data_IF_305663516439
#
_entry.id   IF_305663516439
#
_cell.length_a   1.000
_cell.length_b   1.000
_cell.length_c   1.000
_cell.angle_alpha   90.00
_cell.angle_beta   90.00
_cell.angle_gamma   90.00
#
_symmetry.space_group_name_H-M   'P 1'
#
loop_
_entity.id
_entity.type
_entity.pdbx_description
1 polymer ?
#
# COMPACT_ATOMS: atom_id res chain seq x y z
N UNK A 1 -9.52 -19.78 15.73
CA UNK A 1 -8.62 -18.53 15.39
C UNK A 1 -7.10 -19.03 15.56
N UNK A 2 -6.45 -19.04 14.32
CA UNK A 2 -4.97 -19.05 14.24
C UNK A 2 -4.60 -18.04 14.59
N UNK A 3 -3.11 -18.28 14.93
CA UNK A 3 -1.90 -16.86 15.31
C UNK A 3 -2.36 -16.34 13.65
N UNK A 4 -2.43 -17.06 12.81
CA UNK A 4 -2.31 -16.42 11.60
C UNK A 4 -3.61 -15.26 11.25
N UNK A 5 -4.67 -15.49 11.74
CA UNK A 5 -5.98 -14.79 11.78
C UNK A 5 -6.53 -13.50 12.27
N UNK A 6 -5.12 -12.93 13.16
CA UNK A 6 -5.20 -12.13 13.75
C UNK A 6 -5.03 -10.65 13.22
N UNK A 7 -6.36 -10.02 13.32
CA UNK A 7 -6.06 -8.30 12.49
C UNK A 7 -4.92 -7.30 12.69
N UNK A 8 -4.00 -6.95 11.85
CA UNK A 8 -2.80 -6.03 12.16
C UNK A 8 -3.05 -4.69 13.18
N UNK A 9 -2.81 -4.38 13.81
CA UNK A 9 -2.68 -3.43 15.02
C UNK A 9 -2.59 -1.88 14.05
N UNK A 10 -2.99 -0.53 14.85
CA UNK A 10 -2.85 0.39 14.50
C UNK A 10 -1.12 0.57 13.89
N UNK A 11 -0.24 0.60 15.10
CA UNK A 11 0.75 0.77 15.34
C UNK A 11 1.58 0.71 13.94
N UNK A 12 1.51 -1.24 13.42
CA UNK A 12 1.81 -1.90 12.40
C UNK A 12 1.47 -1.27 11.12
N UNK A 13 0.24 -0.83 11.20
CA UNK A 13 -0.53 -0.30 10.00
C UNK A 13 0.10 1.33 9.58
N UNK A 14 0.28 2.10 10.68
CA UNK A 14 0.89 3.26 10.64
C UNK A 14 2.61 3.16 9.97
N UNK A 15 2.82 2.49 10.66
CA UNK A 15 4.44 2.40 10.32
C UNK A 15 4.71 1.81 8.75
N UNK A 16 3.35 0.98 8.26
CA UNK A 16 3.63 0.62 6.99
C UNK A 16 3.41 1.61 5.50
N UNK A 17 2.41 2.24 6.12
CA UNK A 17 1.89 3.69 5.30
C UNK A 17 2.99 4.49 5.79
N UNK A 18 3.91 4.67 6.44
CA UNK A 18 5.07 5.50 6.84
C UNK A 18 5.98 4.99 5.56
N UNK A 19 6.66 3.68 5.76
CA UNK A 19 7.37 3.06 4.85
C UNK A 19 6.69 3.07 3.50
N UNK A 20 5.77 2.85 3.00
CA UNK A 20 4.99 3.39 1.66
C UNK A 20 5.18 4.41 1.55
N UNK A 21 5.25 5.38 2.53
CA UNK A 21 4.93 6.94 2.12
C UNK A 21 6.52 7.25 1.35
N UNK A 22 7.35 6.74 2.20
CA UNK A 22 9.32 6.75 1.58
C UNK A 22 8.66 6.60 0.08
N UNK A 23 8.12 5.11 0.04
CA UNK A 23 8.91 4.49 -1.56
C UNK A 23 7.84 4.90 -2.44
N UNK A 24 6.97 5.68 -2.26
CA UNK A 24 5.84 7.01 -2.84
C UNK A 24 6.73 8.23 -3.28
N UNK A 25 7.55 8.95 -2.09
CA UNK A 25 8.50 9.81 -2.65
C UNK A 25 9.41 9.07 -2.98
N UNK A 26 10.46 8.70 -3.21
CA UNK A 26 11.33 8.14 -3.74
C UNK A 26 10.53 8.00 -5.29
N UNK A 27 9.90 6.92 -5.65
CA UNK A 27 9.29 6.83 -7.09
C UNK A 27 8.40 8.04 -8.00
N UNK A 28 8.13 9.01 -6.95
CA UNK A 28 7.55 10.86 -7.77
C UNK A 28 9.13 11.15 -7.69
N UNK A 29 10.24 11.71 -6.63
CA UNK A 29 11.35 12.05 -7.23
C UNK A 29 12.23 11.49 -8.49
N UNK A 30 11.93 9.57 -8.73
CA UNK A 30 12.42 9.38 -9.56
C UNK A 30 11.70 9.65 -11.19
N UNK A 31 10.53 9.66 -11.06
CA UNK A 31 9.41 10.54 -12.41
C UNK A 31 9.92 11.72 -12.77
N UNK A 32 10.13 12.71 -11.84
CA UNK A 32 10.23 14.32 -11.93
C UNK A 32 11.85 14.08 -12.41
N UNK A 33 12.84 13.76 -11.71
CA UNK A 33 14.15 13.53 -12.14
C UNK A 33 14.34 13.03 -13.56
N UNK A 34 13.23 12.14 -14.02
CA UNK A 34 13.47 11.14 -15.44
C UNK A 34 12.98 12.63 -16.48
N UNK A 35 11.82 13.16 -15.74
CA UNK A 35 11.23 14.34 -16.87
C UNK A 35 12.22 15.60 -17.34
N UNK A 36 12.81 15.93 -15.88
CA UNK A 36 13.80 17.26 -16.13
C UNK A 36 15.17 16.62 -16.76
N UNK A 37 15.28 15.27 -16.75
CA UNK A 37 16.56 14.60 -17.26
C UNK A 37 16.58 15.05 -18.82
N UNK A 38 15.22 14.14 -19.22
CA UNK A 38 14.45 14.25 -20.57
C UNK A 38 14.94 15.40 -21.15
N UNK A 39 14.07 17.03 -20.61
CA UNK A 39 14.03 17.35 -21.16
C UNK A 39 15.14 18.84 -21.12
N UNK A 40 16.01 18.30 -20.54
CA UNK A 40 17.64 18.99 -20.56
C UNK A 40 18.42 18.61 -21.66
N UNK A 41 17.88 16.68 -21.86
CA UNK A 41 18.24 16.69 -23.41
C UNK A 41 17.97 17.10 -24.63
N UNK A 42 16.99 16.94 -24.31
CA UNK A 42 16.06 17.63 -25.48
C UNK A 42 17.18 19.23 -26.01
N UNK A 43 16.95 19.35 -25.05
CA UNK A 43 17.15 21.50 -25.72
C UNK A 43 18.38 21.83 -24.11
N UNK A 44 19.38 21.25 -24.27
CA UNK A 44 20.11 21.91 -23.33
C UNK A 44 20.77 23.04 -23.10
N UNK A 45 20.79 23.43 -24.22
CA UNK A 45 21.09 25.42 -24.51
C UNK A 45 19.83 26.30 -23.97
N UNK A 46 18.19 25.79 -24.03
CA UNK A 46 17.69 26.45 -23.70
C UNK A 46 16.88 25.91 -22.51
N UNK A 47 17.83 25.10 -21.89
CA UNK A 47 16.97 24.80 -20.33
C UNK A 47 17.06 25.37 -19.07
N UNK A 48 15.42 25.77 -18.75
CA UNK A 48 15.10 26.25 -17.53
C UNK A 48 14.82 25.54 -16.38
N UNK A 49 15.37 25.50 -15.52
CA UNK A 49 14.73 24.86 -14.47
C UNK A 49 12.81 25.01 -14.70
N UNK A 50 12.09 24.06 -14.70
CA UNK A 50 10.29 23.92 -14.30
C UNK A 50 10.66 24.46 -12.74
N UNK A 51 9.98 25.46 -12.66
CA UNK A 51 9.21 26.59 -11.95
C UNK A 51 7.86 26.57 -11.66
N UNK A 52 7.32 26.35 -10.46
CA UNK A 52 5.61 26.83 -10.41
C UNK A 52 4.50 25.03 -10.26
N UNK A 53 5.81 23.62 -10.54
CA UNK A 53 5.32 21.97 -10.58
C UNK A 53 4.53 21.80 -9.28
N UNK A 54 4.41 22.86 -8.25
CA UNK A 54 3.70 22.42 -7.20
C UNK A 54 2.06 21.66 -7.26
N UNK A 55 1.08 22.09 -8.24
CA UNK A 55 0.28 21.38 -7.60
C UNK A 55 0.32 20.18 -9.24
N UNK A 56 0.77 20.07 -10.31
CA UNK A 56 1.75 19.09 -11.00
C UNK A 56 1.94 18.07 -10.24
N UNK A 57 3.23 18.80 -9.63
CA UNK A 57 3.47 17.70 -8.49
C UNK A 57 2.73 16.48 -7.66
N UNK A 58 1.97 17.32 -6.84
CA UNK A 58 0.41 16.65 -6.38
C UNK A 58 0.08 15.55 -6.90
N UNK A 59 -0.47 16.21 -8.48
CA UNK A 59 -1.49 15.11 -8.93
C UNK A 59 -0.64 13.66 -9.61
N UNK A 60 1.07 13.86 -9.96
CA UNK A 60 1.73 13.46 -9.84
C UNK A 60 1.92 12.36 -9.05
N UNK A 61 2.07 13.01 -7.78
CA UNK A 61 2.36 12.07 -6.44
C UNK A 61 1.38 11.19 -6.18
N UNK A 62 -0.07 11.93 -6.55
CA UNK A 62 -1.12 10.86 -6.03
C UNK A 62 -1.41 9.59 -7.49
N UNK A 63 -1.23 9.84 -8.26
CA UNK A 63 -0.74 9.11 -9.55
C UNK A 63 0.03 7.55 -9.27
N UNK A 64 1.08 8.17 -8.43
CA UNK A 64 2.34 7.22 -8.32
C UNK A 64 1.61 6.53 -7.09
N UNK A 65 1.23 7.22 -6.22
CA UNK A 65 0.49 6.60 -4.88
C UNK A 65 -0.63 5.43 -5.15
N UNK A 66 -1.48 6.13 -5.68
CA UNK A 66 -2.56 5.14 -5.78
C UNK A 66 -2.11 3.77 -6.89
N UNK A 67 -1.63 4.10 -8.11
CA UNK A 67 -0.57 3.01 -8.69
C UNK A 67 -0.08 2.24 -8.20
N UNK A 68 1.07 2.25 -7.23
CA UNK A 68 1.83 1.89 -6.12
C UNK A 68 0.87 1.21 -5.28
N UNK A 69 0.21 1.52 -4.57
CA UNK A 69 -0.95 0.68 -3.66
C UNK A 69 -1.51 -0.17 -4.54
N UNK A 70 -2.00 -0.03 -5.74
CA UNK A 70 -2.87 -0.69 -6.32
C UNK A 70 -2.43 -2.23 -6.75
N UNK A 71 -1.03 -2.09 -7.22
CA UNK A 71 -0.39 -2.69 -7.96
C UNK A 71 0.13 -3.97 -7.08
N UNK A 72 0.72 -3.36 -5.93
CA UNK A 72 0.86 -4.07 -4.93
C UNK A 72 -0.25 -4.89 -3.91
N UNK A 73 -1.26 -4.33 -3.75
CA UNK A 73 -2.57 -5.64 -3.05
C UNK A 73 -3.09 -6.20 -3.97
N UNK A 74 -2.86 -5.93 -5.50
CA UNK A 74 -3.53 -6.77 -6.73
C UNK A 74 -2.45 -7.79 -6.96
N UNK A 75 -1.55 -7.62 -6.78
CA UNK A 75 -0.28 -8.63 -7.40
C UNK A 75 -0.05 -9.57 -5.85
N UNK A 76 0.67 -8.95 -4.98
CA UNK A 76 0.84 -9.44 -3.75
C UNK A 76 0.52 -9.61 -2.66
N UNK A 77 -1.04 -8.83 -2.84
CA UNK A 77 -1.72 -8.58 -1.55
C UNK A 77 -0.99 -7.69 -0.50
N UNK A 78 0.28 -7.46 -0.56
CA UNK A 78 1.00 -6.48 0.37
C UNK A 78 1.73 -5.61 -0.37
N UNK A 79 2.22 -4.22 0.38
CA UNK A 79 3.28 -3.40 -0.30
C UNK A 79 4.28 -3.07 0.32
N UNK A 80 5.18 -2.30 0.06
CA UNK A 80 6.68 -3.03 0.67
C UNK A 80 6.69 -2.46 2.05
N UNK A 81 6.18 -1.79 2.46
CA UNK A 81 5.26 -1.36 4.08
C UNK A 81 4.97 -2.39 4.61
N UNK A 82 4.03 -2.82 3.94
CA UNK A 82 3.19 -4.31 4.16
C UNK A 82 4.12 -5.56 4.44
N UNK A 83 5.02 -5.70 3.43
CA UNK A 83 5.75 -6.74 3.67
C UNK A 83 6.65 -6.81 4.75
N UNK A 84 7.61 -5.33 4.67
CA UNK A 84 8.45 -5.31 6.03
C UNK A 84 7.81 -5.66 7.49
N UNK A 85 6.61 -5.40 7.33
CA UNK A 85 6.19 -5.39 8.64
C UNK A 85 5.46 -6.62 8.79
N UNK A 86 5.71 -7.12 7.95
CA UNK A 86 4.90 -9.11 7.91
C UNK A 86 3.15 -8.91 7.53
N UNK A 87 2.67 -7.89 7.07
CA UNK A 87 1.49 -7.73 6.77
C UNK A 87 0.98 -7.98 5.42
N UNK A 88 -0.44 -8.26 5.24
CA UNK A 88 -0.98 -8.45 3.71
C UNK A 88 -2.52 -8.22 4.22
N UNK A 89 -2.93 -7.58 2.46
CA UNK A 89 -4.58 -7.41 2.79
C UNK A 89 -5.25 -8.47 2.05
N UNK A 90 -6.21 -8.94 2.51
CA UNK A 90 -7.17 -9.79 1.78
C UNK A 90 -8.61 -9.28 2.02
N UNK A 91 -9.31 -9.95 1.25
CA UNK A 91 -10.35 -9.53 1.30
C UNK A 91 -11.34 -10.82 1.82
N UNK A 92 -12.74 -9.95 2.45
CA UNK A 92 -13.43 -10.89 3.66
C UNK A 92 -13.79 -12.45 2.64
N UNK A 93 -13.07 -13.63 3.61
CA UNK A 93 -12.67 -14.74 3.02
C UNK A 93 -11.54 -15.62 2.49
N UNK A 94 -10.25 -14.37 2.96
CA UNK A 94 -9.05 -14.25 2.51
C UNK A 94 -8.60 -14.99 1.37
N UNK A 95 -9.57 -14.57 0.38
CA UNK A 95 -8.73 -14.49 -1.24
C UNK A 95 -8.17 -13.10 -1.18
N UNK A 96 -7.56 -13.09 -2.16
CA UNK A 96 -6.68 -11.59 -2.68
C UNK A 96 -7.51 -10.33 -3.02
N UNK A 97 -7.30 -9.47 -3.15
CA UNK A 97 -8.08 -8.27 -3.61
C UNK A 97 -7.55 -8.41 -5.14
N UNK A 98 -9.24 -8.33 -5.61
CA UNK A 98 -9.23 -7.67 -7.13
C UNK A 98 -8.32 -6.07 -7.53
N UNK A 99 -7.82 -6.02 -8.80
CA UNK A 99 -7.84 -4.70 -9.47
C UNK A 99 -8.33 -3.73 -8.74
N UNK A 100 -10.10 -3.58 -8.90
CA UNK A 100 -11.12 -2.75 -8.58
C UNK A 100 -10.86 -2.14 -7.36
N UNK A 101 -10.76 -3.32 -6.70
CA UNK A 101 -11.15 -3.26 -5.17
C UNK A 101 -9.70 -2.41 -4.25
N UNK A 102 -8.59 -3.02 -5.14
CA UNK A 102 -7.60 -2.57 -4.69
C UNK A 102 -6.85 -1.23 -4.99
N UNK A 103 -7.87 -0.81 -6.53
CA UNK A 103 -7.76 0.61 -6.50
C UNK A 103 -8.74 1.56 -5.96
N UNK A 104 -10.28 1.43 -5.35
CA UNK A 104 -10.75 1.86 -4.60
C UNK A 104 -9.97 1.94 -3.15
N UNK A 105 -9.54 1.06 -2.55
CA UNK A 105 -8.84 1.06 -1.68
C UNK A 105 -7.39 2.45 -1.57
N UNK A 106 -6.91 2.34 -2.63
CA UNK A 106 -5.73 2.95 -2.68
C UNK A 106 -6.32 4.68 -3.02
N UNK A 107 -7.02 4.76 -3.69
CA UNK A 107 -7.87 6.06 -4.11
C UNK A 107 -8.21 6.38 -2.57
N UNK A 108 -9.23 5.86 -1.37
CA UNK A 108 -9.27 6.25 -0.42
C UNK A 108 -8.30 6.11 0.52
N UNK A 109 -7.33 5.54 1.00
CA UNK A 109 -5.95 5.79 1.85
C UNK A 109 -5.69 6.68 1.15
N UNK A 110 -5.27 7.86 -0.06
CA UNK A 110 -5.02 8.46 -0.74
C UNK A 110 -5.25 9.91 -0.25
N UNK A 111 -6.63 9.66 -0.65
CA UNK A 111 -7.73 10.83 -0.24
C UNK A 111 -8.21 11.23 1.51
N UNK A 112 -8.62 9.97 2.01
CA UNK A 112 -9.29 9.92 3.58
C UNK A 112 -7.58 9.16 4.21
N UNK A 113 -6.32 9.91 4.79
CA UNK A 113 -5.36 9.36 5.42
C UNK A 113 -5.95 9.44 6.73
N UNK A 114 -6.76 9.92 7.44
CA UNK A 114 -7.21 9.86 8.48
C UNK A 114 -7.75 8.90 8.58
N UNK A 115 -8.69 8.00 7.50
CA UNK A 115 -9.53 7.03 7.81
C UNK A 115 -9.33 5.76 8.74
N UNK A 116 -7.24 5.73 8.45
CA UNK A 116 -6.55 4.95 8.65
C UNK A 116 -6.65 4.86 10.70
N UNK A 117 -6.90 6.10 10.81
CA UNK A 117 -6.82 6.26 12.67
C UNK A 117 -8.39 5.81 12.84
N UNK A 118 -9.21 5.25 12.51
CA UNK A 118 -10.22 4.91 12.58
C UNK A 118 -10.04 3.19 13.24
N UNK A 119 -9.39 2.94 12.73
CA UNK A 119 -8.69 1.42 13.52
C UNK A 119 -8.08 1.25 15.30
N UNK A 120 -8.05 2.51 15.73
CA UNK A 120 -8.00 2.63 17.03
C UNK A 120 -9.34 2.64 17.66
N UNK A 121 -10.41 3.23 17.01
CA UNK A 121 -11.54 3.44 17.69
C UNK A 121 -12.59 2.54 17.23
N UNK A 122 -12.28 1.24 16.67
CA UNK A 122 -13.27 0.10 15.87
C UNK A 122 -12.82 -0.93 16.91
N UNK A 123 -13.64 -1.69 17.28
CA UNK A 123 -13.62 -2.73 18.15
C UNK A 123 -13.58 -4.08 17.33
N UNK A 124 -13.46 -3.38 16.44
CA UNK A 124 -12.96 -4.90 15.47
C UNK A 124 -11.83 -4.47 13.81
N UNK A 125 -11.19 -3.86 14.84
CA UNK A 125 -9.72 -3.00 14.21
C UNK A 125 -9.57 -3.02 12.86
N UNK A 126 -10.73 -2.38 11.89
CA UNK A 126 -10.76 -1.97 10.51
C UNK A 126 -10.81 -0.75 10.51
N UNK A 127 -10.06 -0.27 9.03
CA UNK A 127 -10.25 1.25 8.74
C UNK A 127 -11.60 1.33 8.37
N UNK A 128 -11.79 2.57 8.09
CA UNK A 128 -12.92 2.78 7.28
C UNK A 128 -12.78 2.61 5.78
N UNK A 129 -11.74 2.64 4.85
CA UNK A 129 -11.04 1.82 3.76
C UNK A 129 -11.34 0.43 3.96
N UNK A 130 -11.30 -0.28 4.99
CA UNK A 130 -11.39 -1.73 4.78
C UNK A 130 -12.36 -2.40 5.29
N UNK A 131 -13.39 -1.15 5.41
CA UNK A 131 -15.31 -1.40 5.83
C UNK A 131 -15.77 -0.82 4.42
N UNK A 132 -15.35 -0.09 3.77
CA UNK A 132 -15.95 0.14 2.42
C UNK A 132 -15.50 -1.06 1.21
N UNK A 133 -14.10 -1.33 1.07
CA UNK A 133 -13.55 -2.30 0.29
C UNK A 133 -13.90 -3.86 0.64
N UNK A 134 -14.47 -4.18 1.95
CA UNK A 134 -14.39 -5.52 2.62
C UNK A 134 -13.13 -6.19 2.69
N UNK A 135 -12.03 -5.47 2.89
CA UNK A 135 -10.79 -6.26 3.47
C UNK A 135 -10.33 -5.97 4.69
N UNK A 136 -9.41 -6.73 5.11
CA UNK A 136 -8.67 -6.83 6.24
C UNK A 136 -7.09 -7.08 6.14
N UNK A 137 -6.90 -6.50 6.57
CA UNK A 137 -5.56 -5.98 7.07
C UNK A 137 -5.00 -7.47 8.27
N UNK A 138 -4.34 -8.40 7.91
CA UNK A 138 -3.86 -9.76 8.58
C UNK A 138 -2.33 -9.59 8.87
N UNK A 139 -1.78 -10.45 10.01
CA UNK A 139 -0.45 -10.79 9.80
C UNK A 139 -0.06 -11.67 8.92
N UNK A 140 1.16 -11.72 8.44
CA UNK A 140 1.45 -13.13 7.12
C UNK A 140 2.30 -13.25 7.98
N UNK A 141 1.82 -14.67 8.98
CA UNK A 141 2.34 -15.62 9.26
C UNK A 141 2.67 -17.00 8.52
N UNK A 142 3.29 -17.66 8.37
CA UNK A 142 3.99 -18.64 8.08
C UNK A 142 3.40 -19.70 8.47
N UNK A 143 1.99 -20.67 7.70
CA UNK A 143 1.55 -21.92 7.91
C UNK A 143 2.51 -22.49 8.25
N UNK A 144 3.15 -22.93 9.84
CA UNK A 144 3.92 -24.39 9.57
C UNK A 144 2.82 -25.53 8.93
N UNK A 145 3.44 -26.04 8.73
CA UNK A 145 2.61 -27.36 8.20
C UNK A 145 2.35 -28.59 9.16
N UNK A 146 1.29 -28.52 9.37
CA UNK A 146 1.00 -29.38 10.06
C UNK A 146 1.72 -31.02 10.52
N UNK A 147 2.01 -31.24 11.82
CA UNK A 147 2.93 -32.61 11.77
C UNK A 147 2.57 -33.69 11.05
N UNK A 148 3.26 -34.07 10.11
CA UNK A 148 2.56 -35.59 9.31
C UNK A 148 1.94 -36.44 10.33
N UNK A 149 0.93 -36.41 10.38
CA UNK A 149 0.24 -37.70 11.58
C UNK A 149 1.13 -39.32 11.29
N UNK A 150 1.79 -39.73 12.10
CA UNK A 150 2.30 -40.88 12.68
C UNK A 150 1.79 -41.89 11.62
N UNK A 151 2.42 -42.73 10.49
CA UNK A 151 2.23 -43.37 9.74
C UNK A 151 1.47 -44.63 10.55
N UNK A 152 0.30 -44.94 10.84
CA UNK A 152 -0.58 -46.36 11.29
C UNK A 152 0.02 -47.47 10.82
N UNK A 153 0.80 -48.13 11.39
CA UNK A 153 1.57 -49.70 11.26
C UNK A 153 0.59 -50.76 11.44
#
# INVERSE_FOLDING_TARGET
>A
MTAADRPAGIVTRILAALIDGVVVAALTGAVFGAAVAGLFVVNPVSFRWPHGLLAEASLVTVGVAVGYLTVGWAIAGRTVGGAVLGVRVVANGGARLGWTRSACRALLCVLVPLGLLWVAVSARRRSVQDLVVRSTVLYDVPKVPAPRAPAAR
#
